data_IF_055946293741
#
_entry.id   IF_055946293741
#
_cell.length_a   1.000
_cell.length_b   1.000
_cell.length_c   1.000
_cell.angle_alpha   90.00
_cell.angle_beta   90.00
_cell.angle_gamma   90.00
#
_symmetry.space_group_name_H-M   'P 1'
#
loop_
_entity.id
_entity.type
_entity.pdbx_description
1 polymer ?
#
# COMPACT_ATOMS: atom_id res chain seq x y z
N UNK A 1 7.77 0.45 -25.72
CA UNK A 1 7.45 -0.94 -25.03
C UNK A 1 7.00 -0.36 -23.88
N UNK A 2 5.44 -0.05 -23.06
CA UNK A 2 5.24 -0.10 -21.91
C UNK A 2 4.57 -0.98 -21.30
N UNK A 3 5.44 -1.14 -20.43
CA UNK A 3 5.12 -2.57 -19.35
C UNK A 3 3.58 -2.36 -18.93
N UNK A 4 2.43 -3.39 -19.71
CA UNK A 4 1.46 -3.17 -18.86
C UNK A 4 1.50 -4.37 -17.38
N UNK A 5 1.77 -4.12 -16.28
CA UNK A 5 1.71 -4.87 -15.26
C UNK A 5 1.45 -3.68 -14.44
N UNK A 6 0.43 -3.28 -13.78
CA UNK A 6 -0.13 -3.07 -12.31
C UNK A 6 -1.32 -3.80 -11.89
N UNK A 7 -1.88 -4.96 -12.10
CA UNK A 7 -2.82 -5.65 -11.50
C UNK A 7 -3.22 -7.09 -12.05
N UNK A 8 -2.81 -7.15 -10.96
CA UNK A 8 -2.90 -8.93 -10.64
C UNK A 8 -4.09 -8.79 -9.58
N UNK A 9 -5.03 -9.40 -10.17
CA UNK A 9 -6.31 -10.21 -9.79
C UNK A 9 -6.01 -10.93 -8.73
N UNK A 10 -5.27 -12.25 -8.41
CA UNK A 10 -4.84 -13.09 -7.90
C UNK A 10 -2.83 -13.18 -7.62
N UNK A 11 -2.47 -13.13 -7.24
CA UNK A 11 -1.48 -12.36 -6.63
C UNK A 11 -0.58 -14.05 -5.97
N UNK A 12 -1.48 -15.07 -6.33
CA UNK A 12 -1.38 -16.44 -5.97
C UNK A 12 -0.20 -16.97 -7.01
N UNK A 13 0.21 -16.07 -7.56
CA UNK A 13 0.93 -16.86 -8.88
C UNK A 13 2.69 -17.21 -8.50
N UNK A 14 2.88 -16.32 -7.23
CA UNK A 14 3.72 -16.51 -6.53
C UNK A 14 4.31 -18.00 -5.58
N UNK A 15 2.93 -18.50 -5.43
CA UNK A 15 2.73 -19.79 -4.21
C UNK A 15 3.31 -20.97 -5.38
N UNK A 16 4.77 -21.10 -5.18
CA UNK A 16 6.03 -21.44 -5.48
C UNK A 16 5.77 -22.95 -4.87
N UNK A 17 5.89 -23.44 -3.68
CA UNK A 17 5.69 -24.59 -2.71
C UNK A 17 4.13 -25.25 -2.62
N UNK A 18 3.03 -24.44 -3.15
CA UNK A 18 1.78 -25.08 -3.28
C UNK A 18 2.19 -25.79 -4.80
N UNK A 19 2.19 -25.08 -5.73
CA UNK A 19 2.22 -25.32 -7.20
C UNK A 19 3.06 -26.80 -7.26
N UNK A 20 4.26 -26.40 -6.77
CA UNK A 20 5.25 -27.57 -6.81
C UNK A 20 4.85 -29.03 -6.02
N UNK A 21 4.48 -28.67 -5.08
CA UNK A 21 3.07 -29.95 -4.75
C UNK A 21 2.20 -31.09 -5.29
N UNK A 22 1.77 -29.83 -6.48
CA UNK A 22 0.28 -30.36 -7.12
C UNK A 22 1.41 -30.47 -8.55
N UNK A 23 1.91 -30.10 -8.80
CA UNK A 23 2.90 -30.75 -9.83
C UNK A 23 3.69 -32.03 -9.41
N UNK A 24 4.04 -32.44 -8.39
CA UNK A 24 4.71 -33.55 -8.25
C UNK A 24 3.17 -34.87 -7.67
N UNK A 25 2.27 -34.22 -7.41
CA UNK A 25 1.09 -34.99 -6.99
C UNK A 25 0.78 -35.35 -8.49
N UNK A 26 0.49 -34.58 -9.43
CA UNK A 26 0.08 -34.90 -11.04
C UNK A 26 1.34 -35.72 -11.51
N UNK A 27 2.06 -35.58 -11.29
CA UNK A 27 3.32 -36.75 -12.03
C UNK A 27 3.22 -38.31 -11.53
N UNK A 28 3.09 -38.16 -9.98
CA UNK A 28 3.12 -39.57 -9.31
C UNK A 28 1.49 -40.33 -9.97
N UNK A 29 0.57 -39.22 -10.40
CA UNK A 29 -0.59 -39.87 -10.94
C UNK A 29 -0.50 -40.86 -12.23
N UNK A 30 0.42 -40.08 -12.82
CA UNK A 30 0.78 -40.32 -14.20
C UNK A 30 2.07 -41.67 -14.60
N UNK A 31 2.82 -41.37 -13.80
CA UNK A 31 3.41 -42.86 -13.35
C UNK A 31 2.90 -44.50 -12.72
N UNK A 32 2.26 -44.06 -12.23
CA UNK A 32 1.40 -44.91 -11.69
C UNK A 32 -0.14 -45.58 -13.10
N UNK A 33 0.45 -46.27 -13.93
CA UNK A 33 -0.43 -47.15 -14.45
C UNK A 33 -1.15 -48.20 -13.70
N UNK A 34 -1.93 -48.06 -13.45
CA UNK A 34 -3.69 -48.89 -12.56
C UNK A 34 -3.56 -49.05 -10.86
N UNK A 35 -4.28 -48.65 -10.48
CA UNK A 35 -5.23 -49.15 -9.29
C UNK A 35 -4.95 -47.96 -8.33
N UNK A 36 -4.98 -47.04 -7.92
CA UNK A 36 -5.20 -46.62 -6.29
C UNK A 36 -6.79 -45.99 -6.58
N UNK A 37 -7.71 -46.69 -6.17
CA UNK A 37 -9.28 -46.24 -6.04
C UNK A 37 -9.01 -45.15 -4.83
N UNK A 38 -8.65 -43.97 -5.12
CA UNK A 38 -9.47 -42.91 -4.05
C UNK A 38 -10.39 -43.47 -3.38
N UNK A 39 -11.16 -43.18 -2.14
CA UNK A 39 -12.64 -43.42 -2.19
C UNK A 39 -12.90 -42.25 -2.28
N UNK A 40 -13.77 -41.84 -2.93
CA UNK A 40 -14.28 -40.22 -2.86
C UNK A 40 -14.67 -39.65 -1.37
N UNK A 41 -13.86 -38.53 -1.22
CA UNK A 41 -13.87 -38.30 -0.08
C UNK A 41 -15.58 -37.63 0.28
N UNK A 42 -16.00 -37.56 1.85
CA UNK A 42 -17.39 -37.75 2.08
C UNK A 42 -17.38 -36.05 1.78
N UNK A 43 -18.95 -35.20 1.83
CA UNK A 43 -19.43 -33.80 1.45
C UNK A 43 -18.38 -32.89 2.93
N UNK A 44 -19.03 -34.11 3.89
CA UNK A 44 -18.29 -32.84 4.89
C UNK A 44 -16.83 -32.63 5.05
N UNK A 45 -16.17 -33.54 4.69
CA UNK A 45 -14.58 -33.66 4.80
C UNK A 45 -13.86 -32.57 3.09
N UNK A 46 -15.11 -32.24 2.14
CA UNK A 46 -14.62 -31.80 1.25
C UNK A 46 -14.43 -30.03 1.78
N UNK A 47 -16.05 -29.80 2.31
CA UNK A 47 -15.78 -28.52 2.91
C UNK A 47 -14.84 -28.17 4.17
N UNK A 48 -14.66 -29.10 4.81
CA UNK A 48 -13.54 -28.69 5.90
C UNK A 48 -12.13 -28.54 5.01
N UNK A 49 -12.13 -29.11 4.30
CA UNK A 49 -10.67 -29.39 3.14
C UNK A 49 -10.58 -27.88 2.81
N UNK A 50 -11.95 -27.03 2.24
CA UNK A 50 -11.46 -25.67 1.15
C UNK A 50 -11.62 -25.10 2.06
N UNK A 51 -12.55 -25.28 3.58
CA UNK A 51 -11.95 -23.95 4.49
C UNK A 51 -10.80 -23.59 5.35
N UNK A 52 -10.29 -25.14 5.27
CA UNK A 52 -8.78 -25.16 5.69
C UNK A 52 -7.88 -24.56 4.75
N UNK A 53 -8.37 -24.60 3.62
CA UNK A 53 -7.20 -24.48 2.26
C UNK A 53 -7.75 -22.32 2.13
N UNK A 54 -8.49 -22.13 2.45
CA UNK A 54 -8.96 -20.54 2.56
C UNK A 54 -8.15 -20.27 3.67
N UNK A 55 -8.29 -20.88 5.12
CA UNK A 55 -7.29 -20.24 6.44
C UNK A 55 -6.33 -20.17 6.45
N UNK A 56 -5.58 -20.86 5.74
CA UNK A 56 -3.87 -21.29 5.59
C UNK A 56 -3.10 -20.24 4.31
N UNK A 57 -4.09 -20.00 3.33
CA UNK A 57 -3.43 -19.87 1.59
C UNK A 57 -4.25 -18.53 1.22
N UNK A 58 -5.46 -18.29 2.03
CA UNK A 58 -6.28 -17.28 1.33
C UNK A 58 -7.15 -17.44 0.19
N UNK A 59 -7.01 -19.02 -0.57
CA UNK A 59 -7.59 -19.17 -1.29
C UNK A 59 -8.12 -21.06 -1.49
N UNK A 60 -8.39 -20.86 -2.53
CA UNK A 60 -8.91 -22.57 -2.47
C UNK A 60 -7.68 -23.43 -3.53
N UNK A 61 -7.05 -24.41 -3.16
CA UNK A 61 -6.09 -24.95 -3.69
C UNK A 61 -6.49 -26.04 -4.64
N UNK A 62 -7.93 -26.61 -4.74
CA UNK A 62 -7.89 -27.30 -5.99
C UNK A 62 -8.40 -26.30 -6.51
N UNK A 63 -8.74 -25.19 -7.27
CA UNK A 63 -9.14 -24.34 -8.52
C UNK A 63 -7.59 -23.95 -8.82
N UNK A 64 -6.71 -23.61 -8.15
CA UNK A 64 -5.49 -23.20 -8.76
C UNK A 64 -4.77 -24.22 -10.26
N UNK A 65 -5.11 -23.10 -11.13
CA UNK A 65 -4.31 -23.20 -12.29
C UNK A 65 -2.92 -23.29 -12.75
N UNK A 66 -2.34 -24.68 -12.02
CA UNK A 66 -0.84 -24.73 -12.65
C UNK A 66 -0.61 -25.05 -13.89
N UNK A 67 0.43 -24.36 -14.39
CA UNK A 67 1.10 -24.40 -16.09
C UNK A 67 1.92 -25.80 -15.36
N UNK A 68 1.92 -26.78 -16.61
CA UNK A 68 2.69 -27.48 -16.34
C UNK A 68 3.48 -28.03 -18.02
N UNK A 69 4.76 -27.45 -17.68
CA UNK A 69 5.48 -27.41 -18.53
C UNK A 69 6.08 -28.80 -19.48
N UNK A 70 6.13 -29.68 -19.07
CA UNK A 70 6.11 -31.25 -18.99
C UNK A 70 5.37 -32.11 -20.13
N UNK A 71 4.11 -31.55 -20.16
CA UNK A 71 3.07 -32.13 -21.10
C UNK A 71 2.82 -31.38 -22.17
N UNK A 72 3.12 -32.30 -23.29
CA UNK A 72 2.77 -32.17 -24.94
C UNK A 72 1.70 -31.23 -24.81
N UNK A 73 2.18 -29.82 -25.44
CA UNK A 73 0.33 -29.20 -25.40
C UNK A 73 -1.03 -30.09 -25.86
N UNK A 74 -1.98 -30.27 -25.37
CA UNK A 74 -2.79 -30.79 -26.48
C UNK A 74 -3.44 -30.06 -27.41
N UNK A 75 -2.82 -29.89 -28.51
CA UNK A 75 -3.27 -29.38 -29.50
C UNK A 75 -5.06 -29.29 -29.51
N UNK A 76 -5.99 -30.07 -28.94
CA UNK A 76 -7.28 -29.87 -29.39
C UNK A 76 -7.24 -28.69 -28.25
N UNK A 77 -6.84 -28.26 -27.25
CA UNK A 77 -7.42 -27.43 -26.50
C UNK A 77 -7.46 -26.07 -26.44
N UNK A 78 -6.26 -25.81 -27.53
CA UNK A 78 -6.41 -24.54 -27.70
C UNK A 78 -7.69 -23.40 -28.66
N UNK A 79 -8.61 -24.59 -28.62
CA UNK A 79 -9.86 -24.16 -29.22
C UNK A 79 -10.76 -23.69 -28.10
N UNK A 80 -10.80 -24.44 -26.70
CA UNK A 80 -10.79 -23.53 -25.49
C UNK A 80 -10.53 -22.96 -24.80
N UNK A 81 -9.56 -22.86 -24.60
CA UNK A 81 -9.10 -21.26 -24.03
C UNK A 81 -9.43 -20.13 -24.90
N UNK A 82 -10.24 -20.02 -25.13
CA UNK A 82 -10.73 -18.99 -25.07
C UNK A 82 -11.54 -18.60 -23.81
N UNK A 83 -10.20 -17.90 -23.12
CA UNK A 83 -10.45 -17.47 -22.06
C UNK A 83 -11.93 -16.37 -22.42
N UNK A 84 -12.49 -16.15 -22.10
CA UNK A 84 -13.96 -15.63 -22.32
C UNK A 84 -13.75 -13.93 -21.91
N UNK A 85 -13.39 -13.63 -23.27
CA UNK A 85 -12.89 -12.40 -23.65
C UNK A 85 -12.98 -11.21 -22.03
N UNK A 86 -12.53 -11.20 -21.45
CA UNK A 86 -12.66 -10.74 -19.92
C UNK A 86 -11.95 -9.15 -20.81
N UNK A 87 -12.98 -8.18 -21.26
CA UNK A 87 -12.76 -7.00 -21.87
C UNK A 87 -11.71 -6.56 -20.47
N UNK A 88 -10.27 -6.25 -20.91
CA UNK A 88 -9.16 -6.10 -19.80
C UNK A 88 -10.08 -4.41 -19.53
N UNK A 89 -9.87 -3.85 -18.13
CA UNK A 89 -10.39 -2.58 -17.72
C UNK A 89 -9.53 -1.91 -18.48
N UNK A 90 -10.34 -0.80 -19.40
CA UNK A 90 -10.02 -0.24 -20.01
C UNK A 90 -9.39 0.89 -18.68
N UNK A 91 -8.00 1.25 -18.41
CA UNK A 91 -7.22 2.48 -17.88
C UNK A 91 -6.85 3.17 -18.44
N UNK A 92 -6.97 4.84 -18.09
CA UNK A 92 -6.60 5.63 -19.11
C UNK A 92 -5.02 6.06 -18.42
N UNK A 93 -4.41 5.60 -19.61
CA UNK A 93 -2.93 6.31 -19.58
C UNK A 93 -1.87 7.48 -19.30
N UNK A 94 -3.51 8.53 -19.15
CA UNK A 94 -3.19 9.76 -19.04
C UNK A 94 -3.33 10.44 -17.98
N UNK A 95 -3.26 11.11 -17.05
CA UNK A 95 -3.89 11.76 -15.92
C UNK A 95 -5.19 12.88 -16.12
N UNK A 96 -5.83 12.09 -15.44
CA UNK A 96 -7.54 13.08 -15.44
C UNK A 96 -7.45 14.57 -15.30
N UNK A 97 -6.48 15.08 -14.18
CA UNK A 97 -6.48 16.56 -13.75
C UNK A 97 -4.84 16.93 -13.46
N UNK A 98 -4.04 17.96 -13.74
CA UNK A 98 -2.94 18.14 -13.28
C UNK A 98 -2.99 19.89 -12.13
N UNK A 99 -2.30 19.48 -11.51
CA UNK A 99 -2.16 20.77 -10.53
C UNK A 99 -0.66 21.11 -11.02
N UNK A 100 -0.57 22.74 -10.54
CA UNK A 100 0.80 22.64 -10.80
C UNK A 100 1.04 22.75 -8.75
N UNK A 101 2.58 22.50 -8.28
CA UNK A 101 2.87 22.56 -7.36
C UNK A 101 3.85 22.84 -7.47
N UNK A 102 4.30 24.62 -7.41
CA UNK A 102 5.60 25.50 -7.23
C UNK A 102 5.94 25.37 -6.12
N UNK A 103 7.40 25.18 -5.88
CA UNK A 103 8.46 25.41 -4.62
C UNK A 103 8.47 23.54 -4.33
N UNK A 104 7.38 22.69 -4.49
CA UNK A 104 7.20 21.55 -3.75
C UNK A 104 9.05 20.79 -3.34
N UNK A 105 9.03 20.32 -2.67
CA UNK A 105 9.74 20.03 -2.08
C UNK A 105 10.99 18.63 -2.41
N UNK A 106 11.72 18.22 -2.96
CA UNK A 106 11.75 17.66 -3.36
C UNK A 106 13.06 16.35 -2.88
N UNK A 107 12.44 15.86 -1.48
CA UNK A 107 12.98 15.56 -0.22
C UNK A 107 12.34 13.95 -0.15
N UNK A 108 12.94 12.89 0.15
CA UNK A 108 12.56 11.65 0.07
C UNK A 108 12.02 11.32 1.65
N UNK A 109 12.41 12.52 2.11
CA UNK A 109 11.73 12.00 3.95
C UNK A 109 10.64 12.88 4.40
N UNK A 110 10.18 13.36 3.36
CA UNK A 110 9.02 14.60 3.36
C UNK A 110 7.38 13.82 3.14
N UNK A 111 6.53 13.97 3.41
CA UNK A 111 4.93 13.44 3.08
C UNK A 111 4.52 14.97 2.57
N UNK A 112 4.81 15.65 1.84
CA UNK A 112 4.17 17.26 0.95
C UNK A 112 3.10 17.06 0.73
N UNK A 113 2.29 16.05 0.79
CA UNK A 113 1.04 15.20 0.35
C UNK A 113 -0.01 14.31 0.74
N UNK A 114 -1.53 14.98 1.31
CA UNK A 114 -2.09 14.10 1.79
C UNK A 114 -3.51 14.36 1.48
N UNK A 115 -4.28 13.58 1.14
CA UNK A 115 -6.16 13.55 0.80
C UNK A 115 -6.63 12.92 1.73
N UNK A 116 -7.72 14.25 2.01
CA UNK A 116 -8.45 14.15 3.05
C UNK A 116 -9.67 13.73 3.03
N UNK A 117 -10.98 13.77 4.24
CA UNK A 117 -12.28 13.46 3.72
C UNK A 117 -13.22 15.18 3.02
N UNK A 118 -13.78 14.57 2.70
CA UNK A 118 -14.25 15.85 1.50
C UNK A 118 -13.59 16.22 0.72
N UNK A 119 -13.01 14.78 -0.22
CA UNK A 119 -12.34 15.07 -1.51
C UNK A 119 -11.12 16.65 -1.39
N UNK A 120 -10.67 17.19 -0.18
CA UNK A 120 -9.95 18.40 -0.14
C UNK A 120 -8.24 17.41 -0.33
N UNK A 121 -7.49 17.74 -0.86
CA UNK A 121 -6.15 17.91 -0.74
C UNK A 121 -5.49 18.24 -0.13
N UNK A 122 -4.30 18.00 0.43
CA UNK A 122 -3.60 19.31 1.85
C UNK A 122 -2.19 19.01 1.10
N UNK A 123 -1.48 20.54 0.77
CA UNK A 123 -0.38 19.92 -0.05
C UNK A 123 0.55 21.64 0.41
N UNK A 124 1.79 20.57 1.07
CA UNK A 124 2.82 21.53 1.37
C UNK A 124 3.58 21.83 0.30
N UNK A 125 3.76 23.35 0.14
CA UNK A 125 4.50 23.95 -0.80
C UNK A 125 5.33 24.72 0.11
N UNK A 126 6.81 24.20 0.40
CA UNK A 126 7.54 25.01 0.86
C UNK A 126 7.42 25.65 2.34
N UNK A 127 7.36 26.37 2.88
CA UNK A 127 6.42 27.40 4.09
C UNK A 127 5.26 26.94 4.08
N UNK A 128 4.42 26.86 2.87
CA UNK A 128 3.13 27.36 2.97
C UNK A 128 2.34 26.02 2.64
N UNK A 129 1.19 25.41 3.58
CA UNK A 129 0.09 24.37 3.31
C UNK A 129 -0.96 25.25 2.57
N UNK A 130 -1.40 24.56 1.57
CA UNK A 130 -2.50 25.03 0.67
C UNK A 130 -3.44 23.61 0.85
N UNK A 131 -4.43 23.79 0.41
CA UNK A 131 -6.14 22.76 0.21
C UNK A 131 -6.33 22.93 -0.81
N UNK A 132 -7.08 22.25 -1.88
CA UNK A 132 -8.18 21.94 -2.77
C UNK A 132 -8.71 20.87 -3.09
N UNK A 133 -10.06 21.90 -2.55
CA UNK A 133 -11.58 21.07 -2.96
C UNK A 133 -11.12 20.40 -4.16
N UNK A 134 -11.63 18.83 -4.60
CA UNK A 134 -11.47 18.53 -5.98
C UNK A 134 -13.26 18.54 -6.22
N UNK A 135 -14.25 19.03 -5.11
CA UNK A 135 -15.64 18.89 -5.55
C UNK A 135 -15.93 20.85 -6.32
N UNK A 136 -15.48 21.84 -4.98
CA UNK A 136 -15.65 23.14 -5.43
C UNK A 136 -14.67 23.39 -6.21
N UNK A 137 -13.50 22.93 -6.90
CA UNK A 137 -12.17 23.50 -7.65
C UNK A 137 -11.62 24.40 -6.74
N UNK A 138 -11.55 25.05 -5.74
CA UNK A 138 -11.43 25.45 -5.16
C UNK A 138 -9.96 25.35 -4.07
N UNK A 139 -9.31 26.50 -4.21
CA UNK A 139 -7.87 26.17 -3.62
C UNK A 139 -7.40 27.14 -2.25
N UNK A 140 -7.43 27.06 -1.42
CA UNK A 140 -7.11 27.84 -0.27
C UNK A 140 -5.71 28.07 0.50
N UNK A 141 -5.02 28.86 1.10
CA UNK A 141 -4.20 28.98 1.99
C UNK A 141 -4.66 28.22 3.44
N UNK A 142 -3.64 27.48 4.04
CA UNK A 142 -4.68 27.27 5.67
C UNK A 142 -3.44 27.44 6.52
N UNK A 143 -1.71 27.59 5.66
CA UNK A 143 -1.10 27.76 7.16
C UNK A 143 0.27 28.50 6.09
N UNK A 144 0.98 29.73 6.52
CA UNK A 144 1.79 30.03 6.07
C UNK A 144 3.19 30.48 7.45
N UNK A 145 4.41 29.46 7.43
CA UNK A 145 4.99 29.35 8.32
C UNK A 145 6.19 30.65 8.01
N UNK A 146 6.72 31.37 9.01
CA UNK A 146 7.73 32.61 8.94
C UNK A 146 9.16 31.94 8.27
N UNK A 147 9.46 32.36 7.28
CA UNK A 147 10.86 31.74 6.51
C UNK A 147 12.26 32.15 7.24
N UNK A 148 12.05 30.77 8.28
CA UNK A 148 13.35 31.32 9.05
C UNK A 148 14.55 30.05 9.05
N UNK A 149 15.68 30.42 8.88
CA UNK A 149 16.60 29.29 8.87
C UNK A 149 16.19 28.22 7.74
N UNK A 150 15.67 28.47 6.31
CA UNK A 150 15.45 27.44 5.72
C UNK A 150 14.76 26.57 6.40
N UNK A 151 13.52 26.86 6.94
CA UNK A 151 12.38 26.03 7.55
C UNK A 151 11.26 25.67 6.48
N UNK A 152 10.84 24.25 6.04
CA UNK A 152 9.81 24.28 5.52
C UNK A 152 9.00 23.23 6.22
N UNK A 153 7.70 22.70 5.73
CA UNK A 153 6.93 22.30 6.09
C UNK A 153 7.15 20.75 5.24
N UNK A 154 7.03 19.73 6.86
CA UNK A 154 8.13 18.63 6.34
C UNK A 154 6.60 17.48 6.02
N UNK A 155 5.55 17.22 6.80
CA UNK A 155 4.42 16.08 6.84
C UNK A 155 3.40 17.18 7.15
N UNK A 156 2.12 16.76 6.16
CA UNK A 156 1.21 17.19 5.96
C UNK A 156 0.38 15.67 6.22
N UNK A 157 -0.90 15.57 6.98
CA UNK A 157 -1.55 14.37 7.25
C UNK A 157 -3.08 14.79 8.00
N UNK A 158 -3.84 14.27 7.35
CA UNK A 158 -5.38 14.46 7.35
C UNK A 158 -5.59 12.89 8.63
N UNK A 159 -6.71 14.08 9.95
CA UNK A 159 -7.56 12.79 10.31
C UNK A 159 -8.82 12.24 9.75
N UNK A 160 -8.21 10.79 9.40
CA UNK A 160 -9.51 9.81 8.52
C UNK A 160 -10.84 10.08 9.06
N UNK A 161 -10.78 10.38 10.19
CA UNK A 161 -12.58 10.81 10.45
C UNK A 161 -13.24 12.18 10.84
N UNK A 162 -11.97 13.09 10.79
CA UNK A 162 -12.90 14.41 10.73
C UNK A 162 -12.02 15.56 9.93
N UNK A 163 -11.79 16.70 9.79
CA UNK A 163 -11.45 18.08 8.99
C UNK A 163 -10.04 18.53 9.77
N UNK A 164 -9.61 17.91 10.61
CA UNK A 164 -8.05 18.24 11.07
C UNK A 164 -7.13 17.87 10.25
N UNK A 165 -6.49 18.83 10.20
CA UNK A 165 -5.11 18.37 9.39
C UNK A 165 -3.72 18.47 10.55
N UNK A 166 -3.02 17.83 10.59
CA UNK A 166 -2.04 17.55 11.14
C UNK A 166 -0.41 18.40 9.97
N UNK A 167 0.05 19.21 10.78
CA UNK A 167 1.52 19.82 10.01
C UNK A 167 2.88 19.37 10.89
N UNK A 168 3.70 19.37 10.44
CA UNK A 168 5.38 19.29 11.02
C UNK A 168 5.79 20.09 10.46
N UNK A 169 6.91 20.87 10.80
CA UNK A 169 8.09 21.74 10.16
C UNK A 169 10.04 21.02 10.69
N UNK A 170 10.25 21.64 9.70
CA UNK A 170 11.75 20.89 10.03
C UNK A 170 12.61 21.12 11.32
N UNK A 171 12.14 22.00 11.79
CA UNK A 171 13.12 22.35 13.10
C UNK A 171 11.72 23.00 14.14
N UNK A 172 11.02 22.49 14.09
CA UNK A 172 9.90 22.84 15.14
C UNK A 172 9.42 21.34 15.38
N UNK A 173 10.31 21.21 16.98
CA UNK A 173 9.79 20.27 17.81
C UNK A 173 7.98 19.60 17.95
N UNK A 174 7.18 20.31 17.32
CA UNK A 174 6.05 21.22 17.03
C UNK A 174 5.34 20.69 15.92
N UNK A 175 3.62 20.27 16.37
CA UNK A 175 2.92 19.51 15.40
C UNK A 175 1.94 20.44 15.36
N UNK A 176 1.26 21.04 14.53
CA UNK A 176 -0.10 22.28 14.53
C UNK A 176 -1.13 21.21 13.99
N UNK A 177 -1.92 21.43 14.82
CA UNK A 177 -3.05 21.14 13.97
C UNK A 177 -4.36 22.41 13.90
N UNK A 178 -4.44 21.71 12.66
CA UNK A 178 -5.39 22.79 11.87
C UNK A 178 -7.13 22.60 11.46
N UNK A 179 -7.82 23.19 11.97
CA UNK A 179 -9.30 23.12 11.03
C UNK A 179 -9.16 24.23 10.31
N UNK A 180 -9.56 24.70 8.88
CA UNK A 180 -9.78 25.77 8.38
C UNK A 180 -10.45 26.68 9.05
N UNK A 181 -9.78 28.08 9.29
CA UNK A 181 -8.31 28.27 8.44
C UNK A 181 -7.57 28.57 9.04
N UNK A 182 -7.96 27.84 10.80
CA UNK A 182 -7.12 28.37 11.63
C UNK A 182 -6.22 27.41 12.43
N UNK A 183 -4.89 27.66 12.93
CA UNK A 183 -4.39 26.95 13.64
C UNK A 183 -5.42 26.46 15.37
N UNK A 184 -5.43 25.58 15.32
CA UNK A 184 -6.34 25.09 16.79
C UNK A 184 -5.59 24.80 18.36
N UNK A 185 -4.57 23.95 18.02
CA UNK A 185 -3.48 23.87 18.65
C UNK A 185 -2.08 23.20 18.33
N UNK A 186 -1.19 23.57 19.09
CA UNK A 186 -0.05 23.08 18.95
C UNK A 186 0.71 22.17 19.76
N UNK A 187 1.22 20.66 19.38
CA UNK A 187 1.43 19.72 20.40
C UNK A 187 3.33 19.85 20.13
N UNK A 188 3.87 19.59 21.14
CA UNK A 188 5.38 19.90 21.31
C UNK A 188 5.84 18.41 21.38
N UNK A 189 6.29 17.56 20.50
CA UNK A 189 6.84 16.65 20.72
C UNK A 189 8.24 17.00 22.10
N UNK A 190 8.50 15.57 22.50
CA UNK A 190 9.65 15.54 23.44
C UNK A 190 10.98 15.09 22.99
N UNK A 191 11.26 15.28 21.88
CA UNK A 191 12.52 15.03 20.79
C UNK A 191 13.75 15.99 21.30
N UNK A 192 13.62 17.09 21.62
CA UNK A 192 14.30 18.03 22.52
C UNK A 192 14.81 17.90 23.85
N UNK A 193 14.22 17.12 24.12
CA UNK A 193 15.10 16.84 25.88
C UNK A 193 16.08 15.93 25.85
N UNK A 194 17.56 16.18 25.65
CA UNK A 194 18.36 15.65 26.14
C UNK A 194 18.89 15.91 27.98
N UNK A 195 18.81 14.68 28.28
CA UNK A 195 19.33 14.73 29.68
C UNK A 195 21.15 15.12 29.84
N UNK A 196 21.40 15.82 29.73
CA UNK A 196 22.55 16.57 30.07
C UNK A 196 23.03 15.76 31.22
N UNK A 197 23.17 14.39 31.07
CA UNK A 197 23.90 13.65 32.24
C UNK A 197 25.43 14.49 32.33
N UNK A 198 25.61 15.64 33.61
CA UNK A 198 26.57 16.02 33.89
C UNK A 198 27.51 14.40 35.08
N UNK A 199 27.90 13.46 34.70
CA UNK A 199 28.83 13.20 35.25
C UNK A 199 29.42 14.22 36.56
N UNK A 200 29.18 14.60 37.65
CA UNK A 200 29.83 15.04 38.55
C UNK A 200 30.79 13.88 39.26
N UNK A 201 31.83 13.84 38.57
CA UNK A 201 32.87 12.90 39.10
C UNK A 201 33.07 13.64 40.41
N UNK A 202 32.64 12.90 41.60
CA UNK A 202 33.21 13.37 42.86
C UNK A 202 34.36 12.53 42.68
N UNK A 203 35.92 12.88 42.79
CA UNK A 203 36.90 12.13 43.30
C UNK A 203 36.76 12.89 44.81
N UNK A 204 36.66 11.00 45.89
CA UNK A 204 36.90 11.83 47.04
C UNK A 204 38.35 11.51 47.22
N UNK A 205 39.48 12.58 47.49
CA UNK A 205 40.76 12.97 47.90
C UNK A 205 40.98 13.74 49.14
N UNK A 206 41.03 13.23 50.48
CA UNK A 206 41.50 13.60 52.19
C UNK A 206 40.14 13.70 52.60
#
# INVERSE_FOLDING_TARGET
>A
MVGTDRYIINRNSYDDFTSYFLLSQSQKKQETCSSDQKTPLSYREKKKRKHISYLLHGYEIENLKVLDHTKKPREARLKDLKVKDRIPRKVKAKPERILEAPNVINDYYTFSIDWGHHNTLAVALDNCVYTWNTERNKTLLIAEYPIIDNRYVNCVSWKPKNELLAVTSTRHDTIDILAEPYVIQTLRTNLSHQVNGTLRDTNPEN
#
